data_IF_574350307135
#
_entry.id   IF_574350307135
#
_cell.length_a   1.000
_cell.length_b   1.000
_cell.length_c   1.000
_cell.angle_alpha   90.00
_cell.angle_beta   90.00
_cell.angle_gamma   90.00
#
_symmetry.space_group_name_H-M   'P 1'
#
loop_
_entity.id
_entity.type
_entity.pdbx_description
1 polymer ?
#
# COMPACT_ATOMS: atom_id res chain seq x y z
N UNK A 1 -34.17 6.17 16.31
CA UNK A 1 -32.72 6.18 17.65
C UNK A 1 -31.60 7.30 17.39
N UNK A 2 -30.57 7.86 18.27
CA UNK A 2 -29.46 8.03 17.76
C UNK A 2 -28.58 7.20 17.67
N UNK A 3 -27.23 6.86 17.19
CA UNK A 3 -26.10 6.18 17.02
C UNK A 3 -25.95 5.74 18.60
N UNK A 4 -25.67 4.43 19.24
CA UNK A 4 -24.69 4.52 20.37
C UNK A 4 -23.40 3.31 20.49
N UNK A 5 -22.15 3.75 20.68
CA UNK A 5 -20.90 3.31 20.77
C UNK A 5 -21.18 2.61 21.64
N UNK A 6 -20.54 0.97 21.44
CA UNK A 6 -20.23 0.12 22.48
C UNK A 6 -19.01 0.18 22.39
N UNK A 7 -18.74 -0.91 24.12
CA UNK A 7 -17.11 -0.78 24.36
C UNK A 7 -16.83 -1.71 24.58
N UNK A 8 -15.11 -2.03 24.37
CA UNK A 8 -14.68 -3.40 23.96
C UNK A 8 -14.41 -4.47 25.53
N UNK A 9 -14.70 -5.20 26.16
CA UNK A 9 -14.82 -5.90 27.49
C UNK A 9 -16.07 -5.63 28.16
N UNK A 10 -16.96 -4.88 27.80
CA UNK A 10 -18.20 -4.27 28.63
C UNK A 10 -19.18 -5.11 27.76
N UNK A 11 -19.57 -3.72 26.71
CA UNK A 11 -20.62 -4.29 25.79
C UNK A 11 -20.08 -5.72 24.65
N UNK A 12 -18.89 -5.92 24.27
CA UNK A 12 -18.68 -6.98 23.48
C UNK A 12 -17.42 -7.42 23.42
N UNK A 13 -17.00 -8.76 23.05
CA UNK A 13 -15.65 -8.88 23.22
C UNK A 13 -15.02 -9.31 21.95
N UNK A 14 -13.86 -9.33 21.89
CA UNK A 14 -13.23 -9.46 20.37
C UNK A 14 -11.94 -10.50 20.86
N UNK A 15 -11.65 -11.40 20.34
CA UNK A 15 -11.01 -12.55 20.71
C UNK A 15 -10.41 -12.79 18.68
N UNK A 16 -9.19 -13.15 19.05
CA UNK A 16 -8.56 -13.89 17.81
C UNK A 16 -8.75 -15.81 18.39
N UNK A 17 -9.39 -16.22 17.47
CA UNK A 17 -9.06 -17.59 17.37
C UNK A 17 -8.33 -18.30 16.68
N UNK A 18 -8.07 -19.75 17.17
CA UNK A 18 -6.84 -20.37 16.02
C UNK A 18 -7.73 -21.06 14.78
N UNK A 19 -7.32 -20.69 13.76
CA UNK A 19 -8.35 -21.80 12.70
C UNK A 19 -8.30 -23.06 13.15
N UNK A 20 -9.71 -23.28 13.24
CA UNK A 20 -10.68 -24.29 13.14
C UNK A 20 -9.66 -25.39 11.65
N UNK A 21 -8.26 -25.44 11.66
CA UNK A 21 -7.49 -26.27 10.74
C UNK A 21 -7.53 -26.20 9.27
N UNK A 22 -8.00 -25.36 9.42
CA UNK A 22 -7.71 -24.76 7.50
C UNK A 22 -6.23 -23.77 7.93
N UNK A 23 -5.08 -23.86 6.85
CA UNK A 23 -3.70 -22.94 6.97
C UNK A 23 -4.11 -21.75 6.29
N UNK A 24 -3.35 -20.63 6.71
CA UNK A 24 -3.27 -19.42 6.46
C UNK A 24 -4.28 -18.57 6.17
N UNK A 25 -5.67 -18.15 7.10
CA UNK A 25 -6.77 -17.60 7.76
C UNK A 25 -6.60 -17.07 9.48
N UNK A 26 -6.93 -15.97 8.90
CA UNK A 26 -7.17 -15.09 10.84
C UNK A 26 -8.54 -14.79 10.80
N UNK A 27 -9.22 -15.53 12.06
CA UNK A 27 -10.50 -15.45 12.60
C UNK A 27 -10.55 -14.50 13.53
N UNK A 28 -11.24 -13.49 13.43
CA UNK A 28 -11.86 -12.55 14.63
C UNK A 28 -13.35 -13.02 14.81
N UNK A 29 -13.46 -13.51 16.36
CA UNK A 29 -14.90 -13.55 17.31
C UNK A 29 -15.12 -12.82 17.43
N UNK A 30 -16.36 -12.00 17.23
CA UNK A 30 -16.75 -10.75 17.76
C UNK A 30 -18.19 -11.14 18.89
N UNK A 31 -19.02 -11.22 20.14
CA UNK A 31 -19.14 -11.74 20.96
C UNK A 31 -20.06 -10.40 21.43
N UNK A 32 -21.63 -10.06 21.35
CA UNK A 32 -21.67 -8.87 22.45
C UNK A 32 -22.11 -9.82 23.67
N UNK A 33 -21.54 -8.93 24.64
CA UNK A 33 -22.05 -9.28 26.18
C UNK A 33 -23.58 -9.22 26.23
N UNK A 34 -24.09 -9.21 27.68
CA UNK A 34 -25.03 -9.09 28.18
C UNK A 34 -25.79 -7.69 28.43
N UNK A 35 -24.75 -6.76 28.37
CA UNK A 35 -24.61 -5.52 28.61
C UNK A 35 -24.83 -4.66 27.14
N UNK A 36 -24.04 -5.57 25.93
CA UNK A 36 -24.29 -5.02 24.57
C UNK A 36 -25.38 -5.46 24.14
N UNK A 37 -26.01 -6.43 24.68
CA UNK A 37 -27.12 -6.78 24.05
C UNK A 37 -28.25 -6.21 24.21
N UNK A 38 -28.40 -5.65 25.76
CA UNK A 38 -29.43 -4.80 25.98
C UNK A 38 -29.19 -3.29 25.51
N UNK A 39 -27.86 -2.90 25.67
CA UNK A 39 -27.39 -1.43 24.71
C UNK A 39 -28.14 -1.39 23.33
N UNK A 40 -27.65 -2.22 22.81
CA UNK A 40 -28.28 -2.34 21.37
C UNK A 40 -29.53 -2.74 21.26
N UNK A 41 -30.65 -2.70 21.82
CA UNK A 41 -31.91 -4.01 22.25
C UNK A 41 -33.23 -2.53 21.53
N UNK A 42 -34.10 -2.91 20.59
CA UNK A 42 -34.48 -1.83 19.58
C UNK A 42 -33.64 -1.27 18.58
N UNK A 43 -32.38 -0.98 18.16
CA UNK A 43 -31.89 -0.87 16.87
C UNK A 43 -31.77 -2.13 15.76
N UNK A 44 -32.17 -1.15 14.56
CA UNK A 44 -31.82 -2.16 13.59
C UNK A 44 -30.58 -2.59 12.83
N UNK A 45 -29.18 -2.34 13.18
CA UNK A 45 -27.87 -2.50 13.10
C UNK A 45 -27.02 -2.41 13.69
N UNK A 46 -26.25 -3.03 14.10
CA UNK A 46 -24.75 -2.90 14.85
C UNK A 46 -23.62 -2.97 13.85
N UNK A 47 -22.79 -2.56 13.94
CA UNK A 47 -21.76 -1.54 13.10
C UNK A 47 -20.37 -2.16 13.98
N UNK A 48 -19.50 -2.93 13.29
CA UNK A 48 -18.06 -3.51 13.75
C UNK A 48 -17.17 -3.04 12.68
N UNK A 49 -16.28 -1.86 13.00
CA UNK A 49 -15.08 -1.54 12.20
C UNK A 49 -13.65 -2.28 12.40
N UNK A 50 -13.17 -3.41 11.84
CA UNK A 50 -12.06 -3.92 11.91
C UNK A 50 -10.80 -3.20 11.06
N UNK A 51 -9.80 -3.31 11.83
CA UNK A 51 -9.03 -2.41 11.09
C UNK A 51 -7.66 -3.37 10.46
N UNK A 52 -7.28 -3.77 9.86
CA UNK A 52 -6.53 -4.94 9.16
C UNK A 52 -5.20 -3.89 8.96
N UNK A 53 -3.93 -4.98 8.46
CA UNK A 53 -2.72 -4.90 7.90
C UNK A 53 -2.37 -5.98 7.29
N UNK A 54 -2.13 -5.13 5.65
CA UNK A 54 -1.88 -5.98 4.82
C UNK A 54 -0.24 -6.62 5.05
N UNK A 55 0.49 -7.74 5.30
CA UNK A 55 1.90 -7.88 5.81
C UNK A 55 2.75 -8.18 4.68
N UNK A 56 3.55 -7.67 4.08
CA UNK A 56 4.14 -7.88 2.88
C UNK A 56 4.68 -9.02 2.08
N UNK A 57 4.83 -10.30 2.84
CA UNK A 57 4.91 -11.45 2.07
C UNK A 57 3.78 -12.09 1.48
N UNK A 58 2.77 -11.35 1.48
CA UNK A 58 1.66 -11.71 -0.04
C UNK A 58 1.75 -11.62 -1.57
N UNK A 59 2.15 -12.08 -2.05
CA UNK A 59 2.48 -12.03 -3.19
C UNK A 59 1.37 -12.41 -4.22
N UNK A 60 0.17 -13.28 -3.45
CA UNK A 60 -0.73 -13.58 -4.37
C UNK A 60 -1.88 -12.22 -4.79
N UNK A 61 -1.71 -11.19 -4.51
CA UNK A 61 -1.63 -9.97 -4.46
C UNK A 61 -3.54 -9.65 -4.68
N UNK A 62 -4.31 -10.80 -4.02
CA UNK A 62 -5.94 -10.88 -3.35
C UNK A 62 -6.01 -11.37 -2.15
N UNK A 63 -6.55 -10.70 -1.10
CA UNK A 63 -6.88 -10.66 -0.09
C UNK A 63 -8.73 -11.02 -0.05
N UNK A 64 -9.19 -11.53 0.64
CA UNK A 64 -10.48 -11.89 0.60
C UNK A 64 -10.93 -12.52 2.48
N UNK A 65 -11.97 -11.50 2.24
CA UNK A 65 -12.75 -11.05 3.77
C UNK A 65 -14.07 -11.84 3.82
N UNK A 66 -14.16 -12.88 4.71
CA UNK A 66 -15.49 -13.17 4.99
C UNK A 66 -16.33 -12.60 6.68
N UNK A 67 -17.10 -12.70 6.24
CA UNK A 67 -18.02 -12.90 8.06
C UNK A 67 -19.39 -13.52 7.94
N UNK A 68 -19.34 -14.29 9.07
CA UNK A 68 -20.90 -15.22 9.83
C UNK A 68 -21.37 -14.52 10.52
N UNK A 69 -22.58 -14.58 10.79
CA UNK A 69 -23.36 -14.04 12.25
C UNK A 69 -24.18 -14.61 13.06
N UNK A 70 -23.86 -15.04 14.09
CA UNK A 70 -24.97 -16.14 14.69
C UNK A 70 -25.82 -15.24 15.43
N UNK A 71 -27.44 -14.93 15.48
CA UNK A 71 -28.23 -14.46 15.87
C UNK A 71 -28.83 -15.07 17.19
N UNK A 72 -29.14 -15.24 18.38
CA UNK A 72 -29.93 -15.58 19.42
C UNK A 72 -31.12 -15.26 19.48
N UNK A 73 -31.93 -15.63 18.99
CA UNK A 73 -34.00 -14.93 19.51
C UNK A 73 -33.93 -15.10 20.65
N UNK A 74 -35.15 -14.58 21.07
CA UNK A 74 -35.63 -14.42 22.32
C UNK A 74 -36.31 -15.73 22.67
N UNK A 75 -36.41 -16.99 22.31
CA UNK A 75 -36.60 -18.37 22.52
C UNK A 75 -35.50 -19.23 22.59
N UNK A 76 -34.40 -18.66 22.29
CA UNK A 76 -33.31 -19.55 22.58
C UNK A 76 -32.80 -20.07 21.05
N UNK A 77 -33.42 -19.81 20.47
CA UNK A 77 -32.63 -20.60 18.83
C UNK A 77 -31.74 -19.75 18.41
N UNK A 78 -30.72 -20.29 17.94
CA UNK A 78 -29.80 -19.67 17.19
C UNK A 78 -30.22 -19.96 15.68
N UNK A 79 -29.87 -18.57 14.92
CA UNK A 79 -30.05 -18.39 14.01
C UNK A 79 -28.57 -18.13 13.32
N UNK A 80 -27.66 -18.76 12.79
CA UNK A 80 -26.67 -18.61 11.59
C UNK A 80 -27.49 -17.85 10.43
N UNK A 81 -26.78 -16.44 10.32
CA UNK A 81 -26.71 -15.61 9.25
C UNK A 81 -25.69 -15.96 8.41
N UNK A 82 -25.60 -16.88 7.68
CA UNK A 82 -24.17 -17.08 6.81
C UNK A 82 -24.08 -16.70 5.17
N UNK A 83 -22.63 -15.71 5.48
CA UNK A 83 -21.79 -15.30 4.02
C UNK A 83 -21.84 -16.26 2.88
N UNK A 84 -21.64 -17.32 3.41
CA UNK A 84 -21.42 -19.10 2.69
C UNK A 84 -22.44 -19.34 1.59
N UNK A 85 -21.89 -19.31 0.27
CA UNK A 85 -22.30 -19.77 -0.83
C UNK A 85 -22.36 -21.22 -1.03
N UNK A 86 -22.24 -21.94 0.19
CA UNK A 86 -22.64 -23.20 -0.27
C UNK A 86 -23.60 -23.50 1.20
N UNK A 87 -24.77 -24.39 1.11
CA UNK A 87 -25.27 -24.59 1.64
C UNK A 87 -24.63 -25.45 2.98
N UNK A 88 -24.92 -25.00 4.42
CA UNK A 88 -24.48 -25.90 5.56
C UNK A 88 -25.16 -27.23 5.28
N UNK A 89 -23.92 -28.21 5.40
CA UNK A 89 -24.20 -29.78 5.29
C UNK A 89 -25.36 -30.64 6.58
N UNK A 90 -24.88 -29.81 7.69
CA UNK A 90 -25.85 -29.90 8.76
C UNK A 90 -27.02 -28.88 8.71
N UNK A 91 -28.41 -29.11 8.37
CA UNK A 91 -29.21 -27.87 9.10
C UNK A 91 -29.37 -27.79 10.27
N UNK A 92 -29.27 -29.01 11.48
CA UNK A 92 -29.05 -28.95 12.63
C UNK A 92 -28.36 -28.30 13.33
N UNK A 93 -26.72 -27.82 12.61
CA UNK A 93 -26.07 -27.14 13.18
C UNK A 93 -26.27 -25.79 13.73
N UNK A 94 -25.97 -25.63 14.67
CA UNK A 94 -26.11 -24.16 15.51
C UNK A 94 -25.07 -22.97 15.87
N UNK A 95 -23.71 -23.96 15.35
CA UNK A 95 -22.72 -23.51 14.85
C UNK A 95 -22.44 -22.66 14.01
N UNK A 96 -21.76 -21.35 14.24
CA UNK A 96 -21.44 -20.66 13.30
C UNK A 96 -20.90 -21.93 12.23
N UNK A 97 -20.98 -22.24 10.41
CA UNK A 97 -20.06 -22.79 9.77
C UNK A 97 -18.50 -21.65 9.61
N UNK A 98 -17.67 -21.98 9.49
CA UNK A 98 -16.17 -21.61 9.37
C UNK A 98 -16.11 -20.92 8.38
N UNK A 99 -16.16 -19.50 8.07
CA UNK A 99 -15.96 -19.12 6.81
C UNK A 99 -15.20 -19.44 6.03
N UNK A 100 -15.45 -19.56 4.55
CA UNK A 100 -14.50 -20.45 3.66
C UNK A 100 -13.91 -19.18 3.03
N UNK A 101 -12.33 -19.03 3.50
CA UNK A 101 -11.59 -17.95 2.64
C UNK A 101 -11.32 -17.84 1.28
N UNK A 102 -12.21 -19.21 0.68
CA UNK A 102 -12.05 -19.04 -0.82
C UNK A 102 -13.09 -19.30 -1.41
N UNK A 103 -14.65 -18.90 -0.67
CA UNK A 103 -16.01 -18.73 -1.21
C UNK A 103 -16.70 -17.75 0.02
N UNK A 104 -16.61 -16.23 -0.27
CA UNK A 104 -16.50 -16.19 0.70
C UNK A 104 -18.38 -15.42 0.89
N UNK A 105 -18.76 -15.50 -0.49
CA UNK A 105 -20.08 -14.92 -0.33
C UNK A 105 -20.24 -13.61 -1.58
N UNK A 106 -21.41 -13.41 -1.65
CA UNK A 106 -22.16 -12.16 -2.45
C UNK A 106 -21.73 -10.84 -1.82
N UNK A 107 -21.55 -11.08 -0.44
CA UNK A 107 -21.25 -9.63 0.91
C UNK A 107 -19.68 -9.15 1.21
N UNK A 108 -19.26 -9.45 0.41
CA UNK A 108 -17.32 -9.46 0.85
C UNK A 108 -17.11 -8.20 0.33
N UNK A 109 -15.79 -7.44 0.77
CA UNK A 109 -14.87 -6.51 0.38
C UNK A 109 -13.83 -7.19 0.10
N UNK A 110 -13.64 -6.58 -1.26
CA UNK A 110 -12.21 -7.44 -1.60
C UNK A 110 -11.32 -6.41 -1.39
N UNK A 111 -10.03 -6.88 -1.49
CA UNK A 111 -8.53 -6.12 -1.19
C UNK A 111 -7.72 -6.63 -2.34
N UNK A 112 -7.50 -5.62 -3.67
CA UNK A 112 -6.35 -6.39 -4.30
C UNK A 112 -5.25 -5.23 -4.41
N UNK A 113 -4.25 -6.09 -4.36
CA UNK A 113 -2.85 -5.47 -4.47
C UNK A 113 -2.55 -5.88 -6.03
N UNK A 114 -1.59 -4.79 -6.15
CA UNK A 114 -0.68 -5.23 -7.42
C UNK A 114 0.94 -4.50 -7.12
N UNK A 115 1.79 -4.57 -7.80
CA UNK A 115 2.78 -3.95 -7.95
C UNK A 115 3.58 -2.71 -9.06
N UNK A 116 4.21 -2.35 -8.85
CA UNK A 116 5.42 -1.65 -10.04
C UNK A 116 6.25 -1.51 -9.95
N UNK A 117 6.30 -2.43 -11.46
CA UNK A 117 8.06 -2.24 -12.05
C UNK A 117 8.70 -1.80 -12.72
N UNK A 118 9.97 -1.01 -12.42
CA UNK A 118 10.91 -0.09 -12.93
C UNK A 118 12.02 -0.70 -13.67
N UNK A 119 12.63 -0.18 -14.66
CA UNK A 119 13.28 -0.52 -15.53
C UNK A 119 14.21 0.83 -15.49
N UNK A 120 15.80 1.02 -15.16
CA UNK A 120 16.19 2.19 -15.14
C UNK A 120 17.51 1.63 -16.27
N UNK A 121 17.88 2.61 -17.09
CA UNK A 121 18.57 2.60 -18.07
C UNK A 121 19.57 3.82 -18.06
N UNK A 122 20.72 4.06 -19.35
CA UNK A 122 21.45 5.01 -19.80
C UNK A 122 20.69 5.38 -21.14
N UNK A 123 20.84 6.34 -21.63
CA UNK A 123 20.45 6.66 -23.06
C UNK A 123 21.15 5.30 -24.41
N UNK A 124 21.86 4.58 -24.13
CA UNK A 124 22.55 3.61 -24.40
C UNK A 124 21.69 2.21 -24.59
N UNK A 125 21.20 2.22 -23.27
CA UNK A 125 20.00 0.93 -22.61
C UNK A 125 20.66 0.09 -21.66
N UNK A 126 21.70 0.52 -21.38
CA UNK A 126 22.88 -0.09 -20.14
C UNK A 126 21.68 0.07 -19.23
N UNK A 127 21.73 -1.07 -17.93
CA UNK A 127 21.00 -1.29 -16.94
C UNK A 127 21.43 -0.13 -16.13
N UNK A 128 21.03 0.16 -15.24
CA UNK A 128 22.03 1.27 -13.90
C UNK A 128 21.47 0.99 -12.85
N UNK A 129 22.33 0.90 -11.92
CA UNK A 129 21.62 0.45 -10.20
C UNK A 129 22.33 1.56 -9.21
N UNK A 130 21.33 1.73 -8.33
CA UNK A 130 21.56 2.37 -7.23
C UNK A 130 20.71 3.95 -7.74
N UNK A 131 19.57 3.82 -8.27
CA UNK A 131 18.97 5.05 -8.91
C UNK A 131 17.78 4.69 -7.36
N UNK A 132 17.24 5.76 -7.26
CA UNK A 132 15.91 6.20 -5.78
C UNK A 132 14.98 5.95 -6.36
N UNK A 133 13.95 5.27 -6.01
CA UNK A 133 12.92 5.73 -6.73
C UNK A 133 11.39 5.82 -5.48
N UNK A 134 10.70 7.10 -5.58
CA UNK A 134 9.77 6.96 -4.52
C UNK A 134 8.25 7.10 -5.64
N UNK A 135 6.92 6.49 -4.93
CA UNK A 135 5.70 6.76 -5.40
C UNK A 135 4.94 7.78 -5.05
N UNK A 136 4.25 8.24 -5.04
CA UNK A 136 2.83 9.43 -4.62
C UNK A 136 1.41 9.24 -5.43
N UNK A 137 0.36 8.96 -4.53
CA UNK A 137 -1.05 9.01 -5.25
C UNK A 137 -1.24 9.87 -6.13
N UNK A 138 -1.09 10.83 -6.13
CA UNK A 138 -1.25 11.95 -6.91
C UNK A 138 -0.22 12.89 -7.37
N UNK A 139 -0.43 13.91 -8.38
CA UNK A 139 0.73 15.01 -8.40
C UNK A 139 0.70 16.43 -7.50
N UNK A 140 -0.23 15.96 -6.92
CA UNK A 140 -0.49 16.93 -5.65
C UNK A 140 0.25 16.21 -4.53
N UNK A 141 0.21 15.36 -4.35
CA UNK A 141 1.32 14.49 -3.08
C UNK A 141 2.70 14.63 -3.98
N UNK A 142 2.65 14.38 -4.94
CA UNK A 142 4.10 14.67 -5.20
C UNK A 142 4.73 16.23 -5.13
N UNK A 143 3.96 17.10 -5.25
CA UNK A 143 4.30 18.54 -4.78
C UNK A 143 4.41 18.47 -3.69
N UNK A 144 3.77 17.79 -2.64
CA UNK A 144 3.41 18.56 -0.84
C UNK A 144 4.51 17.28 -0.36
N UNK A 145 5.30 16.26 -1.05
CA UNK A 145 6.42 15.66 -0.66
C UNK A 145 5.50 13.98 0.03
N UNK A 146 4.09 14.24 -0.36
CA UNK A 146 3.63 13.05 0.41
C UNK A 146 3.59 11.66 -0.26
N UNK A 147 4.30 10.86 0.51
CA UNK A 147 4.99 9.67 -0.46
C UNK A 147 4.25 8.37 0.00
N UNK A 148 3.84 7.74 -0.79
CA UNK A 148 3.44 5.84 -0.17
C UNK A 148 3.90 5.44 0.56
N UNK A 149 3.16 5.15 2.14
CA UNK A 149 3.67 4.28 2.96
C UNK A 149 3.96 2.95 3.12
N UNK A 150 4.41 2.10 3.78
CA UNK A 150 4.27 0.64 4.19
C UNK A 150 3.31 1.07 4.99
N UNK A 151 2.79 -0.40 5.46
CA UNK A 151 2.00 -1.02 6.31
C UNK A 151 2.30 -0.29 7.82
N UNK A 152 3.38 -0.09 8.07
CA UNK A 152 3.91 0.61 9.24
C UNK A 152 4.06 1.87 9.22
N UNK A 153 3.81 2.93 8.33
CA UNK A 153 3.28 4.18 7.92
C UNK A 153 5.22 4.46 7.59
N UNK A 154 5.59 4.16 7.65
CA UNK A 154 7.52 4.44 6.88
C UNK A 154 7.13 4.88 5.48
N UNK A 155 8.25 5.36 4.55
CA UNK A 155 8.01 5.83 3.57
C UNK A 155 8.40 4.86 2.51
N UNK A 156 7.99 4.17 1.63
CA UNK A 156 8.56 3.01 0.38
C UNK A 156 9.39 4.22 -0.54
N UNK A 157 10.64 3.26 -0.29
CA UNK A 157 11.70 3.85 -1.12
C UNK A 157 12.27 2.58 -1.55
N UNK A 158 12.76 2.55 -3.00
CA UNK A 158 13.08 1.61 -3.49
C UNK A 158 14.24 1.86 -4.40
N UNK A 159 15.27 0.94 -4.86
CA UNK A 159 16.96 1.09 -5.18
C UNK A 159 16.68 0.11 -6.10
N UNK A 160 17.13 0.79 -7.85
CA UNK A 160 17.35 -0.34 -8.42
C UNK A 160 18.56 -1.35 -8.67
N UNK A 161 18.44 -2.28 -8.70
CA UNK A 161 19.57 -3.35 -8.57
C UNK A 161 20.41 -3.48 -9.21
N UNK A 162 21.69 -4.49 -9.94
CA UNK A 162 22.36 -4.46 -10.89
C UNK A 162 22.18 -4.64 -12.31
N UNK A 163 20.88 -5.17 -12.77
CA UNK A 163 20.13 -5.22 -13.82
C UNK A 163 18.96 -4.12 -13.84
N UNK A 164 19.37 -3.30 -13.30
CA UNK A 164 18.34 -2.00 -12.99
C UNK A 164 16.93 -1.91 -12.86
N UNK A 165 16.60 -2.50 -11.84
CA UNK A 165 15.10 -3.21 -11.57
C UNK A 165 15.15 -2.63 -10.08
N UNK A 166 13.65 -2.30 -9.70
CA UNK A 166 13.30 -1.71 -8.74
C UNK A 166 11.50 -2.30 -8.81
N UNK A 167 11.25 -3.00 -7.86
CA UNK A 167 10.04 -3.43 -7.79
C UNK A 167 8.68 -3.28 -6.88
N UNK A 168 7.83 -2.24 -6.89
CA UNK A 168 6.91 -1.47 -5.59
C UNK A 168 5.71 -2.83 -5.52
N UNK A 169 5.40 -3.61 -4.33
CA UNK A 169 4.81 -4.33 -4.12
C UNK A 169 3.73 -4.29 -3.09
N UNK A 170 2.98 -5.08 -3.08
CA UNK A 170 1.55 -4.87 -1.67
C UNK A 170 0.68 -3.06 -2.08
N UNK A 171 1.07 -2.49 -3.28
CA UNK A 171 0.30 -1.25 -3.84
C UNK A 171 -1.23 -1.73 -3.64
N UNK A 172 -2.50 -0.88 -2.87
CA UNK A 172 -3.22 -0.92 -3.37
C UNK A 172 -4.06 -0.61 -4.75
N UNK A 173 -4.90 -1.73 -5.20
CA UNK A 173 -4.98 -1.32 -6.56
C UNK A 173 -7.25 -1.48 -6.34
N UNK A 174 -7.45 -1.01 -7.36
CA UNK A 174 -8.86 -0.59 -7.27
C UNK A 174 -9.58 -2.13 -7.33
N UNK A 175 -10.42 -2.75 -6.82
CA UNK A 175 -11.17 -4.13 -6.50
C UNK A 175 -11.64 -4.90 -7.80
N UNK A 176 -12.55 -3.66 -8.89
CA UNK A 176 -13.23 -4.05 -9.70
C UNK A 176 -12.59 -4.18 -11.14
N UNK A 177 -11.23 -3.18 -11.43
CA UNK A 177 -10.23 -3.17 -12.24
C UNK A 177 -9.08 -4.42 -11.96
N UNK A 178 -8.96 -4.38 -10.76
CA UNK A 178 -7.58 -4.94 -10.51
C UNK A 178 -6.23 -3.93 -10.86
N UNK A 179 -6.03 -2.83 -11.15
CA UNK A 179 -5.21 -1.66 -11.64
C UNK A 179 -5.66 -0.19 -10.66
N UNK A 180 -4.36 0.60 -10.68
CA UNK A 180 -4.68 1.65 -10.46
C UNK A 180 -3.33 2.66 -10.60
N UNK A 181 -3.46 3.92 -10.59
CA UNK A 181 -2.50 5.11 -11.38
C UNK A 181 -1.46 5.66 -9.83
N UNK A 182 -0.49 5.06 -10.20
CA UNK A 182 0.76 6.27 -9.21
C UNK A 182 1.57 7.08 -9.72
N UNK A 183 2.19 8.08 -9.18
CA UNK A 183 3.25 8.70 -9.50
C UNK A 183 4.32 8.08 -9.45
N UNK A 184 5.06 7.91 -10.04
CA UNK A 184 6.62 7.68 -10.15
C UNK A 184 7.67 8.75 -10.06
N UNK A 185 8.62 8.95 -8.97
CA UNK A 185 9.45 9.84 -9.03
C UNK A 185 11.14 9.40 -8.85
N UNK A 186 11.87 9.47 -9.78
CA UNK A 186 13.12 9.65 -9.03
C UNK A 186 13.71 10.69 -8.48
N UNK A 187 14.31 10.21 -7.03
CA UNK A 187 14.74 10.75 -6.28
C UNK A 187 16.19 11.09 -5.63
N UNK A 188 16.80 9.68 -6.44
CA UNK A 188 18.51 10.06 -6.37
C UNK A 188 19.12 9.58 -7.45
N UNK A 189 19.57 10.06 -8.68
CA UNK A 189 20.56 9.73 -9.56
C UNK A 189 21.53 8.34 -9.42
N UNK A 190 21.80 7.19 -10.02
CA UNK A 190 23.12 6.07 -9.98
C UNK A 190 24.28 7.85 -9.96
N UNK A 191 25.51 7.40 -9.38
CA UNK A 191 26.80 8.12 -9.92
C UNK A 191 27.04 8.65 -11.29
N UNK A 192 27.42 9.58 -11.35
CA UNK A 192 28.02 9.65 -13.07
C UNK A 192 26.39 10.79 -14.16
N UNK A 193 25.28 10.33 -13.55
CA UNK A 193 24.41 10.55 -14.13
C UNK A 193 23.48 11.80 -13.57
N UNK A 194 22.78 12.45 -14.61
CA UNK A 194 21.85 13.44 -14.17
C UNK A 194 20.28 13.08 -13.76
N UNK A 195 19.59 13.62 -12.68
CA UNK A 195 18.37 13.12 -12.11
C UNK A 195 17.50 13.70 -13.22
N UNK A 196 16.76 12.55 -13.03
CA UNK A 196 15.25 12.64 -13.88
C UNK A 196 14.50 13.65 -13.33
N UNK A 197 14.17 14.75 -13.65
CA UNK A 197 13.55 15.78 -13.12
C UNK A 197 12.01 15.32 -13.52
N UNK A 198 11.61 13.93 -14.27
CA UNK A 198 10.41 14.10 -14.66
C UNK A 198 9.07 13.03 -13.80
N UNK A 199 7.65 13.43 -13.53
CA UNK A 199 7.26 12.72 -13.03
C UNK A 199 6.52 11.38 -14.23
N UNK A 200 6.28 10.22 -13.38
CA UNK A 200 6.14 9.46 -14.63
C UNK A 200 4.86 8.58 -13.98
N UNK A 201 3.60 8.52 -14.80
CA UNK A 201 2.42 8.07 -14.43
C UNK A 201 2.62 6.85 -14.54
N UNK A 202 2.59 5.47 -13.91
CA UNK A 202 2.57 3.96 -13.67
C UNK A 202 1.27 3.89 -13.12
N UNK A 203 0.81 2.45 -13.43
CA UNK A 203 -0.61 1.84 -13.04
C UNK A 203 0.28 0.34 -12.52
N UNK A 204 -0.16 0.25 -11.05
CA UNK A 204 0.06 -0.77 -10.50
C UNK A 204 -1.34 -2.15 -10.51
N UNK A 205 -0.42 -3.46 -11.07
CA UNK A 205 -1.26 -4.16 -11.41
C UNK A 205 -0.38 -5.61 -10.53
N UNK A 206 -1.12 -6.44 -10.95
CA UNK A 206 -0.10 -7.64 -10.38
C UNK A 206 0.34 -8.23 -11.76
N UNK A 207 1.32 -8.15 -12.02
CA UNK A 207 1.77 -8.87 -13.37
C UNK A 207 3.52 -8.91 -13.05
N UNK A 208 4.19 -8.98 -14.20
CA UNK A 208 5.56 -8.52 -14.53
C UNK A 208 5.80 -8.02 -15.69
N UNK A 209 5.12 -7.05 -16.28
CA UNK A 209 4.77 -6.16 -16.99
C UNK A 209 5.95 -4.68 -16.13
N UNK A 210 6.88 -4.09 -17.44
CA UNK A 210 7.46 -3.09 -16.62
C UNK A 210 6.87 -1.68 -16.98
N UNK A 211 6.28 -1.27 -16.16
CA UNK A 211 5.38 -0.12 -15.77
C UNK A 211 6.18 1.42 -16.85
N UNK A 212 7.44 1.35 -16.02
CA UNK A 212 8.06 2.47 -16.30
C UNK A 212 9.41 2.28 -17.00
N UNK A 213 9.94 2.66 -17.68
CA UNK A 213 11.38 2.66 -18.68
C UNK A 213 11.96 4.42 -18.72
N UNK A 214 12.83 3.93 -17.42
CA UNK A 214 13.12 5.47 -16.96
C UNK A 214 15.01 5.35 -17.36
N UNK A 215 15.61 6.26 -18.38
CA UNK A 215 16.43 6.60 -18.67
C UNK A 215 17.02 7.92 -18.54
N UNK A 216 18.42 7.74 -17.53
CA UNK A 216 19.18 8.95 -16.97
C UNK A 216 20.08 9.06 -18.26
N UNK A 217 20.44 10.60 -18.37
CA UNK A 217 21.70 11.24 -19.45
C UNK A 217 22.94 11.43 -18.18
N UNK A 218 23.99 11.22 -19.24
CA UNK A 218 25.10 11.29 -18.36
C UNK A 218 25.10 12.45 -17.88
N UNK A 219 26.17 12.93 -16.52
CA UNK A 219 25.72 14.19 -15.83
C UNK A 219 27.23 15.22 -16.51
N UNK A 220 26.60 16.01 -17.66
CA UNK A 220 28.13 16.59 -18.56
C UNK A 220 29.07 17.29 -17.11
N UNK A 221 28.49 17.46 -15.95
CA UNK A 221 29.67 18.32 -14.67
C UNK A 221 29.98 16.95 -13.95
N UNK A 222 29.95 16.09 -14.30
CA UNK A 222 30.81 14.71 -13.10
C UNK A 222 30.37 13.38 -14.45
N UNK A 223 31.89 13.41 -14.87
CA UNK A 223 32.06 12.50 -15.99
C UNK A 223 32.36 11.02 -15.40
N UNK A 224 31.15 9.83 -16.12
CA UNK A 224 31.30 8.79 -15.73
C UNK A 224 32.88 8.19 -15.93
N UNK A 225 33.71 8.17 -15.01
CA UNK A 225 34.97 7.49 -14.71
C UNK A 225 34.86 6.14 -14.74
N UNK A 226 36.13 5.78 -15.56
CA UNK A 226 36.12 4.41 -15.35
C UNK A 226 36.82 3.41 -13.59
N UNK A 227 35.91 2.94 -12.93
CA UNK A 227 36.11 2.50 -11.60
C UNK A 227 37.56 1.83 -12.30
N UNK A 228 38.60 2.20 -12.35
CA UNK A 228 39.60 1.14 -12.67
C UNK A 228 40.84 0.95 -10.98
N UNK A 229 40.11 -0.35 -10.69
CA UNK A 229 41.53 -1.13 -9.75
C UNK A 229 41.44 -0.62 -8.42
N UNK A 230 41.75 -0.93 -7.59
CA UNK A 230 42.91 -1.29 -5.92
C UNK A 230 43.22 -0.12 -5.95
N UNK A 231 42.63 0.71 -4.65
CA UNK A 231 43.42 1.77 -3.73
C UNK A 231 43.50 3.53 -4.52
N UNK A 232 42.11 3.95 -4.03
CA UNK A 232 42.07 5.51 -4.63
C UNK A 232 40.91 5.86 -3.06
N UNK A 233 40.99 5.88 -2.33
CA UNK A 233 40.03 6.96 -1.62
C UNK A 233 39.73 8.07 -2.01
N UNK A 234 38.61 8.20 -2.72
CA UNK A 234 38.42 9.53 -2.72
C UNK A 234 36.76 9.23 -2.77
N UNK A 235 36.86 10.22 -1.49
CA UNK A 235 35.28 10.83 -0.54
C UNK A 235 35.14 11.74 -1.64
N UNK A 236 34.59 12.11 -2.65
CA UNK A 236 33.38 13.23 -3.33
C UNK A 236 32.82 13.07 -2.47
N UNK A 237 32.68 14.51 -1.34
CA UNK A 237 31.66 14.67 -0.81
C UNK A 237 30.58 15.23 -1.73
N UNK A 238 29.40 14.18 -1.06
CA UNK A 238 28.09 14.12 -1.33
C UNK A 238 27.46 14.85 -0.49
N UNK A 239 27.77 16.06 -0.93
CA UNK A 239 26.80 17.92 -0.31
C UNK A 239 25.94 18.66 -1.04
N UNK A 240 25.33 18.04 -2.25
CA UNK A 240 25.03 19.24 -2.72
C UNK A 240 23.42 19.04 -3.46
N UNK A 241 23.03 18.17 -2.57
CA UNK A 241 21.97 17.96 -2.43
C UNK A 241 21.30 18.54 -1.83
N UNK A 242 21.16 19.18 -0.56
CA UNK A 242 20.60 19.46 0.52
C UNK A 242 20.16 21.01 0.63
N UNK A 243 20.77 21.91 -0.69
CA UNK A 243 20.90 22.95 -1.37
C UNK A 243 19.04 23.77 -2.00
N UNK A 244 18.59 22.67 -2.61
CA UNK A 244 18.05 23.39 -3.73
C UNK A 244 16.64 23.90 -3.53
N UNK A 245 16.21 23.51 -2.01
CA UNK A 245 15.11 24.14 -1.53
C UNK A 245 15.04 25.94 -1.52
N UNK A 246 16.24 26.28 -0.95
CA UNK A 246 16.40 27.55 -0.78
C UNK A 246 16.57 28.62 -1.45
N UNK A 247 17.06 27.95 -2.74
CA UNK A 247 17.58 28.59 -3.80
C UNK A 247 16.80 29.56 -5.16
N UNK A 248 15.53 28.66 -4.92
CA UNK A 248 14.87 28.83 -6.05
C UNK A 248 13.98 30.33 -5.43
N UNK A 249 14.01 30.91 -4.29
CA UNK A 249 13.30 32.06 -3.95
C UNK A 249 14.78 33.00 -3.98
N UNK A 250 15.48 32.86 -3.88
CA UNK A 250 16.52 33.96 -4.16
C UNK A 250 16.61 34.39 -5.39
N UNK A 251 16.58 33.39 -6.23
CA UNK A 251 16.83 33.93 -7.78
C UNK A 251 15.36 34.70 -8.61
N UNK A 252 14.29 33.88 -7.63
CA UNK A 252 13.07 34.68 -8.12
C UNK A 252 12.84 36.12 -7.38
N UNK A 253 12.93 36.78 -6.86
CA UNK A 253 13.56 37.88 -6.27
C UNK A 253 14.46 38.60 -6.71
N UNK A 254 15.49 37.92 -7.45
CA UNK A 254 16.48 38.75 -8.15
C UNK A 254 16.15 39.27 -9.84
N UNK A 255 15.38 38.22 -10.33
CA UNK A 255 14.83 38.16 -11.37
C UNK A 255 13.42 39.30 -11.88
N UNK A 256 12.74 39.57 -10.23
CA UNK A 256 11.66 40.59 -10.01
C UNK A 256 12.26 42.01 -10.28
N UNK A 257 13.27 41.98 -9.74
CA UNK A 257 14.30 43.66 -9.33
C UNK A 257 14.72 43.71 -10.90
N UNK A 258 15.38 43.26 -11.81
CA UNK A 258 15.37 43.60 -13.51
C UNK A 258 14.22 44.34 -14.11
N UNK A 259 13.04 43.84 -14.28
CA UNK A 259 11.58 44.46 -14.46
C UNK A 259 11.19 45.42 -13.91
N UNK A 260 10.82 45.74 -12.71
CA UNK A 260 10.85 47.36 -11.75
C UNK A 260 11.62 48.39 -12.42
N UNK A 261 12.87 48.34 -13.27
CA UNK A 261 13.83 49.01 -13.72
C UNK A 261 14.14 49.33 -15.39
N UNK A 262 13.44 48.73 -16.10
CA UNK A 262 13.31 49.23 -17.14
C UNK A 262 11.78 49.74 -18.14
#
# INVERSE_FOLDING_TARGET
MGAVDLVNGTDFTATEEASDGLDDYYTVKIELTKSGMEKVAGYDKVSFQVVTKVLEDKTEGLILNSFDTLYVGPTGEKTPETTNPTPDPNPNDQMPTLPDPKNPGENTPEVKMGNVDVLKTDEAGTPLANAVFKLAASEEDVKAENWVTDADGEVVTLTTDAEGKAEFTGLKVDPESGEQNYYLVETSAPTGYALDGTVHLVTAKNDTDVDAAVVNKDNKWVPNLPMTGDDARLILLVTASVLIVTGGSVLYMYHRKEQDNN
#
